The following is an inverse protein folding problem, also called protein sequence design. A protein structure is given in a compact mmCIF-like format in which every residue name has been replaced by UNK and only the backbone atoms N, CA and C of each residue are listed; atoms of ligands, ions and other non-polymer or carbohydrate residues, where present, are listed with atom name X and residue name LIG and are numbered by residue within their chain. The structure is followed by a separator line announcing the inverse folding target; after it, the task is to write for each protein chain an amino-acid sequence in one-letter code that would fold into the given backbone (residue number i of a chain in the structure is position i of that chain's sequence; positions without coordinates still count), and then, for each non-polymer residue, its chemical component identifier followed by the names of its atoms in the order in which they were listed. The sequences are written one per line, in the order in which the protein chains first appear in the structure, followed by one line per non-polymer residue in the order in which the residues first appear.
data_IF_885155291823
#
_entry.id   IF_885155291823
#
_cell.length_a   1.000
_cell.length_b   1.000
_cell.length_c   1.000
_cell.angle_alpha   90.00
_cell.angle_beta   90.00
_cell.angle_gamma   90.00
#
_symmetry.space_group_name_H-M   'P 1'
#
loop_
_entity.id
_entity.type
_entity.pdbx_description
1 polymer ?
#
# COMPACT_ATOMS: atom_id res chain seq x y z
N UNK A 1 10.78 -17.25 1.68
CA UNK A 1 11.17 -18.05 0.60
C UNK A 1 11.11 -17.52 -0.59
N UNK A 2 9.86 -16.31 -1.08
CA UNK A 2 9.55 -16.15 -2.32
C UNK A 2 11.07 -15.28 -2.97
N UNK A 3 11.73 -14.81 -2.39
CA UNK A 3 12.68 -13.53 -2.66
C UNK A 3 14.30 -14.92 -2.77
N UNK A 4 14.37 -16.27 -1.97
CA UNK A 4 15.62 -16.83 -2.69
C UNK A 4 15.52 -17.70 -3.68
N UNK A 5 13.57 -17.72 -4.05
CA UNK A 5 13.44 -18.37 -5.39
C UNK A 5 13.41 -17.81 -6.24
N UNK A 6 13.00 -16.09 -6.40
CA UNK A 6 13.00 -15.39 -6.95
C UNK A 6 13.92 -13.84 -7.02
N UNK A 7 14.79 -13.95 -6.27
CA UNK A 7 16.00 -13.00 -6.36
C UNK A 7 15.21 -11.94 -6.11
N UNK A 8 16.21 -10.63 -5.22
CA UNK A 8 15.66 -9.01 -5.27
C UNK A 8 15.99 -8.40 -6.39
N UNK A 9 14.87 -7.48 -6.28
CA UNK A 9 14.60 -6.97 -7.55
C UNK A 9 15.96 -5.68 -7.31
N UNK A 10 16.38 -5.29 -8.26
CA UNK A 10 17.83 -4.22 -8.20
C UNK A 10 17.30 -3.01 -8.51
N UNK A 11 16.66 -2.49 -9.29
CA UNK A 11 15.58 -1.41 -10.02
C UNK A 11 14.27 -2.28 -10.18
N UNK A 12 13.49 -0.68 -10.76
CA UNK A 12 12.31 -0.51 -10.73
C UNK A 12 11.73 -1.65 -12.12
N UNK A 13 12.25 -1.66 -13.02
CA UNK A 13 12.39 -2.84 -14.27
C UNK A 13 12.17 -4.44 -13.81
N UNK A 14 12.88 -4.42 -12.69
CA UNK A 14 12.96 -6.11 -12.59
C UNK A 14 11.39 -6.82 -12.18
N UNK A 15 10.77 -5.66 -11.79
CA UNK A 15 9.29 -5.63 -11.31
C UNK A 15 8.83 -7.01 -12.46
N UNK A 16 8.71 -6.58 -13.65
CA UNK A 16 8.98 -7.39 -15.17
C UNK A 16 8.66 -8.89 -14.79
N UNK A 17 9.46 -9.51 -13.77
CA UNK A 17 10.66 -10.34 -13.54
C UNK A 17 9.81 -11.50 -12.16
N UNK A 18 8.98 -10.20 -11.47
CA UNK A 18 8.39 -10.72 -9.93
C UNK A 18 6.80 -10.49 -10.25
N UNK A 19 6.08 -11.78 -9.18
CA UNK A 19 4.86 -11.77 -8.93
C UNK A 19 4.36 -10.89 -8.19
N UNK A 20 3.24 -9.85 -8.79
CA UNK A 20 3.00 -8.91 -8.29
C UNK A 20 1.31 -8.70 -7.54
N UNK A 21 1.58 -8.79 -6.24
CA UNK A 21 -0.20 -8.74 -5.56
C UNK A 21 -0.34 -7.23 -5.35
N UNK A 22 -1.94 -7.26 -6.22
CA UNK A 22 -2.19 -5.75 -6.21
C UNK A 22 -3.96 -5.61 -5.70
N UNK A 23 -4.51 -4.25 -5.19
CA UNK A 23 -5.95 -4.50 -4.90
C UNK A 23 -6.96 -4.58 -5.91
N UNK A 24 -7.66 -4.97 -5.50
CA UNK A 24 -8.61 -5.86 -6.29
C UNK A 24 -9.54 -5.09 -7.78
N UNK A 25 -10.13 -4.69 -8.82
CA UNK A 25 -10.41 -3.97 -9.98
C UNK A 25 -11.67 -3.59 -9.24
N UNK A 26 -12.30 -3.66 -7.68
CA UNK A 26 -13.10 -2.84 -7.28
C UNK A 26 -13.14 -1.41 -7.51
N UNK A 27 -14.65 -0.81 -8.35
CA UNK A 27 -14.50 0.21 -9.12
C UNK A 27 -15.50 1.34 -8.19
N UNK A 28 -15.04 2.61 -7.56
CA UNK A 28 -13.92 3.21 -7.54
C UNK A 28 -12.79 2.87 -7.20
N UNK A 29 -11.94 2.80 -7.16
CA UNK A 29 -10.45 2.27 -6.50
C UNK A 29 -10.48 3.03 -5.05
N UNK A 30 -9.91 2.95 -3.82
CA UNK A 30 -9.70 3.50 -2.69
C UNK A 30 -9.08 4.56 -2.42
N UNK A 31 -7.96 4.45 -3.25
CA UNK A 31 -7.05 5.35 -3.56
C UNK A 31 -6.40 5.13 -5.17
N UNK A 32 -6.14 6.15 -6.25
CA UNK A 32 -5.55 5.91 -7.61
C UNK A 32 -4.64 5.44 -8.07
N UNK A 33 -3.78 5.79 -6.63
CA UNK A 33 -2.36 5.44 -6.62
C UNK A 33 -1.97 3.60 -6.10
N UNK A 34 -3.02 3.39 -5.66
CA UNK A 34 -2.92 1.89 -4.34
C UNK A 34 -1.92 0.67 -5.44
N UNK A 35 -2.27 0.60 -6.73
CA UNK A 35 -1.79 -0.28 -7.59
C UNK A 35 -0.26 -0.02 -8.89
N UNK A 36 -0.10 1.52 -8.08
CA UNK A 36 1.49 1.81 -8.72
C UNK A 36 2.30 0.91 -9.38
N UNK A 37 2.82 -0.30 -8.45
CA UNK A 37 3.66 -1.26 -8.61
C UNK A 37 3.49 -1.73 -10.45
N UNK A 38 2.00 -1.32 -11.26
CA UNK A 38 1.82 -2.23 -12.05
C UNK A 38 2.95 -0.96 -13.06
N UNK A 39 2.74 -0.01 -12.62
CA UNK A 39 3.55 1.47 -13.67
C UNK A 39 4.77 1.70 -13.34
N UNK A 40 5.15 1.72 -12.12
CA UNK A 40 6.73 2.21 -12.21
C UNK A 40 8.29 1.26 -12.94
N UNK A 41 8.56 1.46 -13.28
CA UNK A 41 9.58 1.16 -14.19
C UNK A 41 9.01 0.21 -15.40
N UNK A 42 7.84 0.66 -15.68
CA UNK A 42 7.05 -0.17 -16.36
C UNK A 42 7.46 0.50 -18.06
N UNK A 43 7.88 -0.38 -18.77
CA UNK A 43 8.31 0.37 -20.15
C UNK A 43 6.80 0.75 -21.18
N UNK A 44 6.85 1.98 -21.70
CA UNK A 44 5.85 2.97 -22.42
C UNK A 44 4.96 1.63 -23.10
N UNK A 45 3.81 1.66 -22.98
CA UNK A 45 2.68 0.89 -23.78
C UNK A 45 3.24 -0.92 -22.87
N UNK A 46 4.10 -1.63 -22.46
CA UNK A 46 3.87 -2.80 -21.36
C UNK A 46 3.39 -2.23 -20.15
N UNK A 47 1.95 -3.32 -19.96
CA UNK A 47 1.07 -3.54 -18.67
C UNK A 47 1.52 -4.58 -18.12
N UNK A 48 2.19 -4.57 -16.91
CA UNK A 48 2.23 -5.50 -15.94
C UNK A 48 0.87 -6.71 -15.45
N UNK A 49 0.70 -7.40 -15.23
CA UNK A 49 -0.24 -8.14 -15.33
C UNK A 49 -0.49 -8.92 -13.96
N UNK A 50 -0.78 -8.11 -12.64
CA UNK A 50 -0.52 -9.19 -11.33
C UNK A 50 -1.13 -10.80 -11.30
N UNK A 51 0.00 -10.94 -10.10
CA UNK A 51 -0.05 -12.50 -10.04
C UNK A 51 -1.67 -13.07 -9.07
N UNK A 52 -1.47 -11.94 -8.13
CA UNK A 52 -3.11 -12.65 -7.16
C UNK A 52 -3.54 -10.60 -7.16
N UNK A 53 -4.94 -10.37 -6.45
CA UNK A 53 -5.67 -9.57 -6.83
C UNK A 53 -6.20 -9.83 -5.52
N UNK A 54 -6.54 -8.67 -4.76
CA UNK A 54 -7.43 -9.21 -3.31
C UNK A 54 -7.78 -7.87 -2.99
N UNK A 55 -8.98 -7.46 -2.82
CA UNK A 55 -9.82 -6.07 -2.44
C UNK A 55 -9.50 -5.70 -0.72
N UNK A 56 -8.47 -5.82 -0.55
CA UNK A 56 -8.41 -5.39 1.16
C UNK A 56 -6.68 -5.71 1.21
N UNK A 57 -6.09 -4.55 2.48
CA UNK A 57 -4.71 -4.69 2.45
C UNK A 57 -4.12 -5.55 3.31
N UNK A 58 -5.35 -5.83 4.59
CA UNK A 58 -5.05 -6.94 5.02
C UNK A 58 -4.50 -8.50 3.99
N UNK A 59 -5.14 -8.69 3.29
CA UNK A 59 -5.46 -10.27 2.70
C UNK A 59 -3.80 -9.88 1.60
N UNK A 60 -3.54 -8.40 0.87
CA UNK A 60 -1.99 -8.26 0.43
C UNK A 60 -1.14 -8.54 1.27
N UNK A 61 -1.13 -8.30 2.59
CA UNK A 61 -0.59 -8.18 3.73
C UNK A 61 -0.07 -10.05 3.68
N UNK A 62 -1.07 -10.91 4.35
CA UNK A 62 -1.34 -12.31 4.03
C UNK A 62 -0.68 -12.98 3.21
N UNK A 63 -0.88 -12.74 1.82
CA UNK A 63 -0.44 -12.73 0.52
C UNK A 63 0.75 -12.76 0.44
N UNK A 64 1.34 -11.72 0.80
CA UNK A 64 3.49 -11.90 0.48
C UNK A 64 4.04 -12.38 1.80
N UNK A 65 3.30 -12.07 2.99
CA UNK A 65 3.76 -13.04 4.15
C UNK A 65 3.91 -15.08 4.05
N UNK A 66 2.65 -14.91 2.93
CA UNK A 66 2.93 -16.16 2.74
C UNK A 66 3.73 -16.66 1.36
N UNK A 67 4.37 -15.48 1.08
CA UNK A 67 5.48 -15.70 0.01
C UNK A 67 4.88 -16.07 -1.38
N UNK A 68 3.81 -15.33 -1.71
CA UNK A 68 3.09 -15.06 -3.12
C UNK A 68 3.59 -14.47 -4.09
N UNK A 69 4.22 -13.37 -3.50
CA UNK A 69 5.01 -12.26 -4.62
C UNK A 69 5.41 -10.95 -3.56
N UNK A 70 5.47 -9.76 -4.61
CA UNK A 70 5.62 -8.67 -3.79
C UNK A 70 4.68 -7.76 -3.86
N UNK A 71 4.42 -6.95 -2.86
CA UNK A 71 2.79 -5.96 -2.76
C UNK A 71 3.58 -4.67 -2.23
N UNK A 72 2.67 -3.33 -2.55
CA UNK A 72 3.29 -2.31 -2.06
C UNK A 72 2.47 -2.24 -0.58
N UNK A 73 2.81 -2.03 0.61
CA UNK A 73 1.95 -2.15 1.71
C UNK A 73 1.84 -0.61 2.78
N UNK A 74 0.86 -0.20 3.17
CA UNK A 74 1.30 1.06 3.98
C UNK A 74 2.54 0.32 4.95
N UNK A 75 3.70 1.32 5.51
CA UNK A 75 4.23 1.37 6.32
C UNK A 75 3.61 0.60 8.44
N UNK A 76 2.70 1.20 8.32
CA UNK A 76 1.72 1.18 9.40
C UNK A 76 1.63 -0.76 9.81
N UNK A 77 1.14 -1.24 8.75
CA UNK A 77 0.73 -2.88 8.47
C UNK A 77 2.05 -4.09 8.74
N UNK A 78 3.21 -3.24 8.46
CA UNK A 78 4.34 -4.09 8.73
C UNK A 78 4.45 -4.07 10.12
N UNK A 79 4.63 -4.99 10.89
CA UNK A 79 5.24 -5.21 12.26
C UNK A 79 6.77 -5.19 12.35
N UNK A 80 7.74 -4.74 12.98
CA UNK A 80 9.02 -4.68 13.03
C UNK A 80 9.44 -5.90 13.03
N UNK A 81 8.48 -7.32 13.60
CA UNK A 81 8.92 -8.25 13.96
C UNK A 81 8.75 -9.58 12.76
N UNK A 82 8.14 -8.35 11.47
CA UNK A 82 7.54 -9.33 10.42
C UNK A 82 8.74 -10.17 9.57
N UNK A 83 8.71 -11.27 9.08
CA UNK A 83 9.05 -11.68 8.11
C UNK A 83 9.59 -11.15 6.94
N UNK A 84 8.68 -9.75 6.70
CA UNK A 84 8.80 -9.12 5.05
C UNK A 84 9.83 -8.33 5.02
N UNK A 85 10.36 -8.54 3.88
CA UNK A 85 11.76 -7.73 3.57
C UNK A 85 11.49 -6.38 2.77
N UNK A 86 11.95 -5.58 3.06
CA UNK A 86 11.48 -4.35 1.99
C UNK A 86 12.54 -4.34 0.88
N UNK A 87 12.27 -4.14 -0.11
CA UNK A 87 12.88 -4.23 -1.32
C UNK A 87 12.80 -3.11 -1.87
N UNK A 88 13.60 -2.74 -2.76
CA UNK A 88 13.55 -1.03 -3.67
C UNK A 88 13.30 -0.14 -2.43
N UNK A 89 14.34 -0.13 -1.61
CA UNK A 89 13.79 0.80 -0.54
C UNK A 89 13.89 2.37 -1.39
N UNK A 90 14.52 2.99 -1.93
CA UNK A 90 14.87 4.05 -2.80
C UNK A 90 13.40 4.68 -3.68
N UNK A 91 12.37 3.88 -3.96
CA UNK A 91 11.08 4.15 -4.19
C UNK A 91 10.59 3.88 -3.27
N UNK A 92 9.19 5.30 -3.73
CA UNK A 92 7.87 5.52 -2.58
C UNK A 92 6.82 5.41 -3.62
N UNK A 93 5.67 4.90 -3.01
CA UNK A 93 4.34 5.50 -3.55
C UNK A 93 4.34 7.14 -3.59
N UNK A 94 3.07 7.12 -4.68
CA UNK A 94 3.13 8.67 -4.39
C UNK A 94 2.26 8.91 -3.40
N UNK A 95 1.97 10.18 -2.45
CA UNK A 95 1.66 10.96 -1.47
C UNK A 95 0.12 10.21 -1.49
N UNK A 96 -0.53 9.52 -0.87
CA UNK A 96 -1.60 9.55 -0.74
C UNK A 96 -2.33 10.61 0.59
N UNK A 97 -3.31 11.21 0.36
CA UNK A 97 -4.06 12.16 1.32
C UNK A 97 -5.20 11.56 1.71
N UNK A 98 -5.02 11.72 3.13
CA UNK A 98 -6.36 10.90 3.88
C UNK A 98 -7.04 12.06 4.81
N UNK A 99 -8.46 11.77 4.65
CA UNK A 99 -9.45 13.24 5.15
C UNK A 99 -10.19 12.67 6.45
N UNK A 100 -10.54 13.27 7.40
CA UNK A 100 -11.28 13.06 8.24
C UNK A 100 -12.63 13.74 7.92
N UNK A 101 -13.71 12.84 7.21
CA UNK A 101 -14.98 13.45 7.07
C UNK A 101 -16.10 13.26 7.46
N UNK A 102 -17.30 14.11 7.86
CA UNK A 102 -18.16 14.31 8.71
C UNK A 102 -19.59 15.08 8.34
N UNK A 103 -20.58 14.73 8.40
CA UNK A 103 -21.73 15.59 7.76
C UNK A 103 -22.00 16.48 8.25
N UNK A 104 -22.27 18.03 7.33
CA UNK A 104 -22.18 19.15 8.02
C UNK A 104 -23.07 19.25 8.95
N UNK A 105 -24.24 18.92 9.45
CA UNK A 105 -24.71 18.93 10.43
C UNK A 105 -24.22 18.54 11.78
N UNK A 106 -23.26 18.00 11.53
CA UNK A 106 -22.22 17.71 12.33
C UNK A 106 -20.77 18.94 12.82
N UNK A 107 -21.07 19.61 11.85
CA UNK A 107 -19.71 21.13 12.06
C UNK A 107 -19.65 21.12 13.47
N UNK A 108 -20.40 22.04 14.15
CA UNK A 108 -20.54 22.09 15.53
C UNK A 108 -20.43 21.25 16.92
N UNK A 109 -20.88 19.80 16.43
CA UNK A 109 -20.21 19.32 17.22
C UNK A 109 -19.31 18.44 18.37
N UNK A 110 -19.35 19.08 19.83
CA UNK A 110 -18.60 18.89 20.65
C UNK A 110 -17.88 17.48 19.94
N UNK A 111 -18.22 16.17 20.01
CA UNK A 111 -17.75 15.17 19.63
C UNK A 111 -17.06 14.85 18.41
N UNK A 112 -17.60 15.59 17.55
CA UNK A 112 -16.78 15.89 16.13
C UNK A 112 -15.40 16.73 16.73
N UNK A 113 -15.41 17.61 17.19
CA UNK A 113 -14.55 18.42 17.55
C UNK A 113 -13.11 17.69 18.42
N UNK A 114 -13.56 16.95 19.42
CA UNK A 114 -12.46 16.24 20.49
C UNK A 114 -12.31 15.21 19.62
N UNK A 115 -12.84 14.31 18.94
CA UNK A 115 -11.99 13.28 18.07
C UNK A 115 -11.18 13.46 16.93
N UNK A 116 -11.88 14.50 16.25
CA UNK A 116 -10.34 15.20 15.57
C UNK A 116 -9.46 15.66 16.23
N UNK A 117 -9.51 16.49 16.92
CA UNK A 117 -8.09 16.82 18.21
C UNK A 117 -7.68 15.77 18.54
N UNK A 118 -7.74 14.57 18.61
CA UNK A 118 -7.29 13.35 19.40
C UNK A 118 -6.62 12.81 18.23
N UNK A 119 -7.55 12.80 17.07
CA UNK A 119 -6.84 12.06 15.65
C UNK A 119 -5.24 12.71 15.19
N UNK A 120 -5.88 14.45 15.15
CA UNK A 120 -5.05 15.55 14.67
C UNK A 120 -3.26 14.69 15.79
N UNK A 121 -3.49 14.75 17.10
CA UNK A 121 -2.60 14.27 18.10
C UNK A 121 -1.94 13.19 17.97
N UNK A 122 -3.28 11.94 17.29
CA UNK A 122 -2.28 10.89 17.27
C UNK A 122 -1.32 10.99 16.21
N UNK A 123 -2.09 11.23 14.65
CA UNK A 123 -1.20 11.25 13.54
C UNK A 123 0.43 12.09 13.93
N UNK A 124 0.18 13.02 14.64
CA UNK A 124 1.51 13.61 14.56
C UNK A 124 2.67 12.92 15.82
N UNK A 125 1.86 12.15 16.79
CA UNK A 125 2.39 11.21 17.64
C UNK A 125 3.37 9.64 16.57
N UNK A 126 2.57 9.81 15.48
CA UNK A 126 3.15 8.62 14.58
C UNK A 126 3.76 9.14 13.55
N UNK A 127 5.15 8.84 13.65
CA UNK A 127 6.20 8.66 12.46
C UNK A 127 5.76 8.06 11.44
N UNK A 128 4.86 8.34 10.47
CA UNK A 128 4.80 7.78 8.82
C UNK A 128 5.90 7.69 7.73
#
# INVERSE_FOLDING_TARGET
DYLREFGYPQQPEDLDHHRLIVYGEAQPLPVTTINWLLEVGAQPGHQRRPAFTVNNLYGMYLAVQGGLGLANLPDYMVPPDSNLVQVLPEISSPPTQCYFVYPEEMRHSKRIEVFREFLLRKVAETQF
#
